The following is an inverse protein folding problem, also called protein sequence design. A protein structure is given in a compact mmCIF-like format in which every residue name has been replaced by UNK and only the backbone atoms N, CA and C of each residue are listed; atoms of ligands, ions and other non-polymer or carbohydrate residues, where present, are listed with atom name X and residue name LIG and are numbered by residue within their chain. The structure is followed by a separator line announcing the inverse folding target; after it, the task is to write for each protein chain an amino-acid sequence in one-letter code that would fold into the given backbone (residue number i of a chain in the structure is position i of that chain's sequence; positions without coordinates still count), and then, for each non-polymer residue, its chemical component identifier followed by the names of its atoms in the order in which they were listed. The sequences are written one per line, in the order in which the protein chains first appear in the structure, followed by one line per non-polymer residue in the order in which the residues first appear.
data_IF_139169387562
#
_entry.id   IF_139169387562
#
_cell.length_a   1.000
_cell.length_b   1.000
_cell.length_c   1.000
_cell.angle_alpha   90.00
_cell.angle_beta   90.00
_cell.angle_gamma   90.00
#
_symmetry.space_group_name_H-M   'P 1'
#
loop_
_entity.id
_entity.type
_entity.pdbx_description
1 polymer ?
#
# COMPACT_ATOMS: atom_id res chain seq x y z
N UNK A 1 -2.25 10.37 -7.88
CA UNK A 1 -3.19 11.11 -8.48
C UNK A 1 -4.15 10.65 -8.88
N UNK A 2 -4.81 9.33 -9.19
CA UNK A 2 -6.01 8.96 -9.49
C UNK A 2 -6.95 9.02 -8.09
N UNK A 3 -6.58 8.65 -6.74
CA UNK A 3 -7.58 9.03 -5.88
C UNK A 3 -7.18 10.07 -5.22
N UNK A 4 -6.24 11.17 -5.42
CA UNK A 4 -5.96 12.78 -5.43
C UNK A 4 -7.31 13.44 -5.62
N UNK A 5 -7.52 13.23 -7.40
CA UNK A 5 -8.59 13.60 -8.35
C UNK A 5 -9.79 13.53 -8.00
N UNK A 6 -9.89 12.55 -6.98
CA UNK A 6 -11.30 12.36 -6.47
C UNK A 6 -11.70 13.34 -5.03
N UNK A 7 -11.15 13.76 -4.74
CA UNK A 7 -10.83 14.86 -3.51
C UNK A 7 -11.65 14.87 -2.37
N UNK A 8 -11.84 12.86 -2.34
CA UNK A 8 -13.17 12.60 -1.47
C UNK A 8 -12.77 12.01 -0.25
N UNK A 9 -11.06 12.16 0.27
CA UNK A 9 -10.41 11.03 0.99
C UNK A 9 -9.38 12.13 1.72
N UNK A 10 -9.61 12.39 3.03
CA UNK A 10 -8.62 13.50 3.64
C UNK A 10 -7.99 12.36 4.38
N UNK A 11 -7.43 11.09 4.38
CA UNK A 11 -6.63 10.11 4.99
C UNK A 11 -4.93 10.18 4.08
N UNK A 12 -4.08 9.36 4.78
CA UNK A 12 -3.02 9.32 4.38
C UNK A 12 -2.89 7.72 3.62
N UNK A 13 -1.82 7.43 2.66
CA UNK A 13 -2.19 6.26 1.45
C UNK A 13 -0.90 5.73 1.73
N UNK A 14 -0.97 4.48 1.78
CA UNK A 14 0.62 3.58 1.46
C UNK A 14 0.28 2.68 -0.14
N UNK A 15 1.64 2.83 -0.37
CA UNK A 15 1.91 2.52 -1.95
C UNK A 15 2.41 1.59 -1.92
N UNK A 16 2.07 0.08 -2.75
CA UNK A 16 2.89 -1.17 -2.52
C UNK A 16 3.51 -1.44 -3.77
N UNK A 17 3.30 -0.44 -4.69
CA UNK A 17 4.43 -0.39 -5.89
C UNK A 17 3.91 -1.39 -7.12
N UNK A 18 2.65 -2.50 -6.69
CA UNK A 18 2.28 -3.37 -7.62
C UNK A 18 1.29 -3.87 -7.08
N UNK A 19 0.83 -5.32 -7.64
CA UNK A 19 0.32 -6.61 -7.30
C UNK A 19 0.98 -7.81 -7.40
N UNK A 20 0.37 -8.66 -6.51
CA UNK A 20 1.56 -9.75 -6.91
C UNK A 20 0.40 -10.67 -8.25
N UNK A 21 1.89 -11.03 -8.52
CA UNK A 21 1.58 -11.58 -10.11
C UNK A 21 2.35 -13.31 -10.10
N UNK A 22 2.19 -14.03 -9.63
CA UNK A 22 2.65 -15.18 -10.12
C UNK A 22 3.42 -15.58 -11.45
N UNK A 23 2.43 -15.51 -12.16
CA UNK A 23 3.44 -15.20 -13.61
C UNK A 23 4.27 -14.59 -13.79
N UNK A 24 4.59 -13.12 -13.39
CA UNK A 24 5.52 -12.27 -13.30
C UNK A 24 6.66 -12.27 -12.45
N UNK A 25 6.60 -13.92 -11.67
CA UNK A 25 7.39 -13.98 -10.81
C UNK A 25 7.55 -12.94 -9.21
N UNK A 26 5.87 -12.03 -9.37
CA UNK A 26 6.14 -11.06 -8.59
C UNK A 26 5.65 -11.47 -7.28
N UNK A 27 5.79 -11.74 -6.07
CA UNK A 27 6.02 -12.18 -4.61
C UNK A 27 5.41 -10.67 -3.66
N UNK A 28 4.96 -11.45 -2.20
CA UNK A 28 4.97 -10.28 -1.42
C UNK A 28 6.08 -9.54 -1.07
N UNK A 29 7.43 -10.26 -1.22
CA UNK A 29 8.26 -9.28 -0.47
C UNK A 29 8.99 -8.32 -1.69
N UNK A 30 8.66 -8.44 -2.86
CA UNK A 30 8.50 -7.42 -3.69
C UNK A 30 7.95 -6.18 -3.56
N UNK A 31 6.51 -6.43 -3.09
CA UNK A 31 5.34 -5.38 -2.66
C UNK A 31 5.76 -4.73 -1.16
N UNK A 32 5.73 -3.64 -0.71
CA UNK A 32 5.81 -2.71 0.28
C UNK A 32 5.11 -3.46 1.14
N UNK A 33 4.49 -4.32 1.19
CA UNK A 33 3.50 -5.29 2.10
C UNK A 33 4.30 -5.37 3.90
N UNK A 34 5.30 -5.55 3.74
CA UNK A 34 5.71 -5.44 5.56
C UNK A 34 5.74 -4.32 5.79
N UNK A 35 6.45 -3.19 5.06
CA UNK A 35 5.92 -1.88 5.52
C UNK A 35 4.45 -1.41 6.21
N UNK A 36 3.55 -1.71 5.33
CA UNK A 36 2.01 -1.62 5.69
C UNK A 36 2.11 -1.82 6.98
N UNK A 37 2.25 -3.49 7.08
CA UNK A 37 2.01 -4.30 8.35
C UNK A 37 2.86 -3.66 9.62
N UNK A 38 3.94 -2.96 9.43
CA UNK A 38 4.63 -2.72 10.67
C UNK A 38 3.72 -1.22 11.00
N UNK A 39 3.55 -0.07 10.32
CA UNK A 39 2.20 0.75 9.95
C UNK A 39 1.45 0.44 10.79
N UNK A 40 0.83 -0.52 10.73
CA UNK A 40 -0.78 -0.64 11.41
C UNK A 40 -0.61 -1.37 12.45
N UNK A 41 0.83 -2.39 12.25
CA UNK A 41 1.10 -3.07 14.09
C UNK A 41 1.22 -1.50 15.11
N UNK A 42 1.91 -0.38 14.51
CA UNK A 42 2.39 0.85 15.44
C UNK A 42 1.19 1.49 16.17
N UNK A 43 -0.23 1.19 15.51
CA UNK A 43 -1.56 1.81 15.57
C UNK A 43 -1.43 3.52 15.52
N UNK A 44 -0.49 3.86 15.03
CA UNK A 44 -0.31 5.49 14.41
C UNK A 44 -1.22 5.58 13.13
N UNK A 45 -2.39 5.14 12.78
CA UNK A 45 -3.00 5.43 11.61
C UNK A 45 -4.14 5.70 12.60
N UNK A 46 -4.76 7.08 11.81
CA UNK A 46 -6.24 7.66 12.80
C UNK A 46 -6.95 8.02 11.51
#
# INVERSE_FOLDING_TARGET
IALEKAGSYSGVYHVLHGSISPLNNVGPDELYIDTLVLRVKKGQIS
#
